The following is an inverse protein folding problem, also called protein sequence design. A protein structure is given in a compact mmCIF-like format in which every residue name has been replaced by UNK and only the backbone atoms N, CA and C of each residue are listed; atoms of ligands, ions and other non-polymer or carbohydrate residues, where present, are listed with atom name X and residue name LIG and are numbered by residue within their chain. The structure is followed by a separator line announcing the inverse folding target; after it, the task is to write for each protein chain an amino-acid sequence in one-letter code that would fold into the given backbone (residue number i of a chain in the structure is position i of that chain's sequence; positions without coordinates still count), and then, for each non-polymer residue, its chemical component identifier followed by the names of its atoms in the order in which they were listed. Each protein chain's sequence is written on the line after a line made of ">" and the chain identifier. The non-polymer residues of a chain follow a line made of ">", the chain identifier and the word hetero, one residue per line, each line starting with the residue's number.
data_IF_966398056342
#
_entry.id   IF_966398056342
#
_cell.length_a   1.000
_cell.length_b   1.000
_cell.length_c   1.000
_cell.angle_alpha   90.00
_cell.angle_beta   90.00
_cell.angle_gamma   90.00
#
_symmetry.space_group_name_H-M   'P 1'
#
loop_
_entity.id
_entity.type
_entity.pdbx_description
1 polymer ?
#
# COMPACT_ATOMS: atom_id res chain seq x y z
N UNK A 1 -15.44 24.00 1.44
CA UNK A 1 -16.32 23.86 1.65
C UNK A 1 -16.59 24.82 2.52
N UNK A 2 -17.62 26.06 2.17
CA UNK A 2 -17.69 27.52 3.28
C UNK A 2 -19.19 26.69 3.86
N UNK A 3 -19.06 26.64 5.06
CA UNK A 3 -20.63 26.86 5.98
C UNK A 3 -21.52 28.12 5.95
N UNK A 4 -22.67 27.91 5.20
CA UNK A 4 -23.34 28.83 5.64
C UNK A 4 -24.88 29.05 6.20
N UNK A 5 -24.80 29.84 7.08
CA UNK A 5 -26.19 29.49 7.89
C UNK A 5 -26.42 27.96 8.31
N UNK A 6 -25.43 27.25 8.84
CA UNK A 6 -25.38 26.00 9.27
C UNK A 6 -25.58 24.50 8.18
N UNK A 7 -25.79 24.81 6.88
CA UNK A 7 -25.68 23.85 6.07
C UNK A 7 -24.79 24.16 5.08
N UNK A 8 -23.60 22.61 5.06
CA UNK A 8 -22.77 22.62 3.81
C UNK A 8 -23.46 23.23 2.53
N UNK A 9 -22.95 24.24 1.81
CA UNK A 9 -22.90 24.26 0.59
C UNK A 9 -22.40 23.91 -0.28
N UNK A 10 -22.30 22.94 -1.25
CA UNK A 10 -21.47 22.69 -2.16
C UNK A 10 -21.36 23.94 -2.92
N UNK A 11 -20.23 24.47 -3.61
CA UNK A 11 -19.93 25.73 -4.17
C UNK A 11 -20.42 24.70 -5.75
N UNK A 12 -21.11 25.09 -6.24
CA UNK A 12 -21.85 24.68 -7.93
C UNK A 12 -20.71 25.29 -8.27
N UNK A 13 -19.67 24.41 -9.11
CA UNK A 13 -18.70 24.40 -10.55
C UNK A 13 -19.62 25.52 -11.51
N UNK A 14 -19.04 26.29 -11.36
CA UNK A 14 -19.52 27.47 -12.41
C UNK A 14 -18.00 27.30 -13.91
N UNK A 15 -18.01 25.70 -14.32
CA UNK A 15 -17.09 25.97 -15.36
C UNK A 15 -17.49 26.10 -16.52
N UNK A 16 -17.00 26.72 -17.57
CA UNK A 16 -17.31 26.52 -18.62
C UNK A 16 -16.56 25.52 -19.60
N UNK A 17 -15.29 24.81 -18.89
CA UNK A 17 -14.68 23.62 -19.90
C UNK A 17 -16.03 22.26 -18.92
N UNK A 18 -16.49 21.77 -19.48
CA UNK A 18 -17.16 20.46 -18.52
C UNK A 18 -16.14 19.10 -18.52
N UNK A 19 -15.57 19.26 -19.98
CA UNK A 19 -15.33 17.86 -20.39
C UNK A 19 -14.36 18.17 -20.68
N UNK A 20 -13.47 16.45 -20.66
CA UNK A 20 -12.20 15.88 -21.45
C UNK A 20 -11.82 16.67 -22.94
N UNK A 21 -13.08 16.46 -23.97
CA UNK A 21 -13.09 16.62 -25.01
C UNK A 21 -13.07 18.54 -25.28
N UNK A 22 -13.20 18.66 -24.61
CA UNK A 22 -13.88 20.41 -24.09
C UNK A 22 -11.73 21.23 -24.55
N UNK A 23 -11.51 20.50 -23.18
CA UNK A 23 -10.40 20.75 -22.84
C UNK A 23 -9.00 20.04 -23.77
N UNK A 24 -9.64 19.15 -24.55
CA UNK A 24 -8.18 18.48 -25.08
C UNK A 24 -8.67 19.98 -26.55
N UNK A 25 -10.17 19.96 -27.00
CA UNK A 25 -9.74 20.94 -28.05
C UNK A 25 -9.21 22.66 -28.05
N UNK A 26 -9.52 22.91 -26.93
CA UNK A 26 -8.52 24.21 -26.17
C UNK A 26 -7.07 24.21 -26.41
N UNK A 27 -6.45 22.93 -25.90
CA UNK A 27 -5.40 22.79 -26.28
C UNK A 27 -4.82 22.46 -27.24
N UNK A 28 -5.47 21.71 -28.04
CA UNK A 28 -5.17 21.69 -29.70
C UNK A 28 -4.99 22.93 -30.54
N UNK A 29 -6.05 23.74 -30.48
CA UNK A 29 -6.58 25.28 -30.83
C UNK A 29 -4.96 25.87 -30.48
N UNK A 30 -4.98 25.83 -29.08
CA UNK A 30 -3.51 27.01 -28.70
C UNK A 30 -2.32 26.14 -29.33
N UNK A 31 -2.08 24.79 -29.25
CA UNK A 31 -1.11 24.46 -29.99
C UNK A 31 -0.78 24.79 -31.17
N UNK A 32 -1.65 24.51 -32.06
CA UNK A 32 -2.11 25.23 -33.22
C UNK A 32 -1.45 26.66 -33.88
N UNK A 33 -1.59 27.08 -33.17
CA UNK A 33 -1.08 29.00 -32.94
C UNK A 33 0.83 28.34 -32.74
N UNK A 34 0.96 27.51 -32.71
CA UNK A 34 2.78 26.95 -32.40
C UNK A 34 2.83 26.25 -33.37
N UNK A 35 2.04 25.78 -34.37
CA UNK A 35 2.43 24.79 -35.27
C UNK A 35 3.00 23.33 -34.85
N UNK A 36 2.38 23.33 -33.20
CA UNK A 36 2.73 21.92 -32.54
C UNK A 36 1.48 20.63 -32.81
N UNK A 37 0.40 21.08 -33.06
CA UNK A 37 -0.95 20.69 -33.26
C UNK A 37 -0.54 19.17 -33.97
N UNK A 38 -0.01 18.79 -34.95
CA UNK A 38 0.78 17.18 -35.11
C UNK A 38 1.59 16.51 -35.04
N UNK A 39 2.28 17.62 -34.25
CA UNK A 39 3.62 16.88 -33.43
C UNK A 39 3.57 16.02 -32.26
N UNK A 40 2.23 16.19 -31.50
CA UNK A 40 2.35 15.99 -30.11
C UNK A 40 1.20 14.61 -29.74
N UNK A 41 1.12 14.40 -28.83
CA UNK A 41 -0.29 13.27 -28.67
C UNK A 41 -0.39 13.82 -27.26
N UNK A 42 -2.05 13.90 -27.40
CA UNK A 42 -2.44 14.11 -25.98
C UNK A 42 -2.85 12.95 -24.59
N UNK A 43 -2.11 12.99 -23.59
CA UNK A 43 -2.88 12.25 -22.46
C UNK A 43 -3.93 12.46 -21.85
N UNK A 44 -4.20 12.56 -20.51
CA UNK A 44 -5.55 12.25 -19.88
C UNK A 44 -5.52 13.52 -19.33
N UNK A 45 -6.64 14.48 -19.68
CA UNK A 45 -6.34 16.00 -19.21
C UNK A 45 -7.69 15.74 -17.72
N UNK A 46 -7.07 16.05 -16.86
CA UNK A 46 -7.27 15.68 -15.13
C UNK A 46 -7.75 17.28 -14.18
N UNK A 47 -8.97 17.34 -14.29
CA UNK A 47 -8.99 18.85 -13.44
C UNK A 47 -8.29 19.30 -11.99
N UNK A 48 -7.85 19.95 -11.81
CA UNK A 48 -6.76 21.03 -10.86
C UNK A 48 -8.34 21.34 -10.01
N UNK A 49 -9.47 21.11 -8.99
CA UNK A 49 -10.01 21.33 -8.79
C UNK A 49 -9.72 22.56 -7.29
N UNK A 50 -8.77 22.69 -7.28
CA UNK A 50 -8.00 23.38 -5.70
C UNK A 50 -7.72 24.83 -6.74
N UNK A 51 -7.17 24.76 -7.87
CA UNK A 51 -7.45 26.30 -8.75
C UNK A 51 -8.33 26.20 -9.82
N UNK A 52 -8.97 25.23 -10.02
CA UNK A 52 -10.34 25.53 -11.13
C UNK A 52 -9.40 25.33 -12.53
N UNK A 53 -8.30 24.53 -12.42
CA UNK A 53 -7.96 24.31 -13.75
C UNK A 53 -8.13 22.80 -14.14
N UNK A 54 -7.85 23.20 -15.78
CA UNK A 54 -7.71 21.37 -16.63
C UNK A 54 -5.69 21.44 -16.60
N UNK A 55 -5.63 20.27 -16.76
CA UNK A 55 -4.22 20.05 -17.24
C UNK A 55 -4.20 19.03 -18.07
N UNK A 56 -3.86 19.39 -19.50
CA UNK A 56 -3.89 18.67 -20.40
C UNK A 56 -2.54 18.16 -20.55
N UNK A 57 -2.39 16.88 -20.52
CA UNK A 57 -0.57 16.33 -20.56
C UNK A 57 -0.65 16.33 -22.30
N UNK A 58 0.93 16.92 -22.35
CA UNK A 58 1.47 16.31 -24.00
C UNK A 58 2.81 15.12 -23.85
N UNK A 59 2.57 14.31 -24.98
CA UNK A 59 3.06 13.30 -25.11
C UNK A 59 3.71 13.51 -26.04
N UNK A 60 5.35 12.54 -25.94
CA UNK A 60 6.07 12.82 -27.17
C UNK A 60 5.71 11.60 -28.02
N UNK A 61 5.42 11.55 -29.18
CA UNK A 61 4.97 10.61 -30.13
C UNK A 61 5.30 9.05 -30.35
N UNK A 62 6.59 9.29 -30.23
CA UNK A 62 7.27 7.98 -29.81
C UNK A 62 7.39 7.15 -28.97
N UNK A 63 7.22 8.21 -27.81
CA UNK A 63 8.08 7.65 -26.33
C UNK A 63 6.62 7.45 -25.28
N UNK A 64 5.42 8.55 -26.15
CA UNK A 64 4.67 8.24 -24.93
C UNK A 64 4.73 8.95 -23.84
N UNK A 65 5.77 9.10 -23.34
CA UNK A 65 6.40 10.21 -22.15
C UNK A 65 5.78 11.57 -22.23
N UNK A 66 5.43 11.79 -21.01
CA UNK A 66 5.33 13.57 -20.92
C UNK A 66 6.14 14.55 -21.07
N UNK A 67 6.09 15.15 -21.50
CA UNK A 67 7.35 16.14 -22.15
C UNK A 67 6.27 18.09 -22.00
N UNK A 68 5.32 17.61 -21.65
CA UNK A 68 4.42 19.34 -21.35
C UNK A 68 3.21 18.92 -20.80
N UNK A 69 3.07 19.90 -20.34
CA UNK A 69 1.45 19.95 -20.24
C UNK A 69 0.43 21.49 -20.75
N UNK A 70 -0.64 21.66 -21.16
CA UNK A 70 -1.34 22.58 -21.36
C UNK A 70 -2.59 22.77 -20.32
N UNK A 71 -2.03 24.48 -19.45
CA UNK A 71 -3.11 24.60 -18.55
C UNK A 71 -4.17 25.47 -18.56
N UNK A 72 -5.63 25.30 -18.37
CA UNK A 72 -6.77 26.15 -19.23
C UNK A 72 -7.27 26.22 -17.76
N UNK A 73 -7.76 27.68 -17.88
CA UNK A 73 -8.74 28.10 -16.87
C UNK A 73 -10.08 27.24 -17.11
N UNK A 74 -10.65 26.36 -16.23
CA UNK A 74 -12.29 25.86 -16.16
C UNK A 74 -13.28 26.75 -16.44
N UNK A 75 -13.30 28.05 -15.73
CA UNK A 75 -14.18 29.23 -15.71
C UNK A 75 -14.17 30.10 -16.95
N UNK A 76 -13.07 30.09 -17.14
CA UNK A 76 -12.73 30.96 -18.45
C UNK A 76 -12.37 30.72 -19.88
N UNK A 77 -12.15 29.55 -20.02
CA UNK A 77 -11.95 28.56 -20.99
C UNK A 77 -10.54 29.14 -21.32
N UNK A 78 -9.89 30.13 -20.60
CA UNK A 78 -8.47 30.44 -21.28
C UNK A 78 -7.18 29.84 -21.23
N UNK A 79 -6.71 29.38 -21.90
CA UNK A 79 -5.12 29.28 -21.78
C UNK A 79 -3.86 30.19 -20.82
N UNK A 80 -3.62 29.40 -19.80
CA UNK A 80 -2.71 30.25 -18.75
C UNK A 80 -1.17 30.04 -19.31
N UNK A 81 -0.70 30.84 -20.00
CA UNK A 81 0.17 30.83 -20.86
C UNK A 81 1.85 30.52 -19.57
N UNK A 82 1.60 31.01 -18.93
CA UNK A 82 2.35 31.45 -17.53
C UNK A 82 2.58 30.19 -16.61
N UNK A 83 1.53 28.95 -16.81
CA UNK A 83 0.94 27.80 -16.42
C UNK A 83 1.54 26.48 -17.54
N UNK A 84 1.33 26.71 -18.69
CA UNK A 84 1.68 26.00 -19.80
C UNK A 84 2.95 25.44 -20.24
N UNK A 85 3.40 24.33 -20.76
CA UNK A 85 5.03 24.50 -21.41
C UNK A 85 5.29 25.20 -22.18
N UNK A 86 5.97 26.14 -21.78
CA UNK A 86 6.61 26.93 -23.62
C UNK A 86 7.12 26.63 -24.75
N UNK A 87 6.73 26.91 -25.57
CA UNK A 87 6.52 26.30 -27.32
C UNK A 87 8.65 25.94 -27.16
N UNK A 88 9.31 26.71 -27.06
CA UNK A 88 10.79 26.31 -26.88
C UNK A 88 11.15 25.20 -25.88
N UNK A 89 10.62 25.03 -25.38
CA UNK A 89 10.68 23.28 -24.14
C UNK A 89 10.39 22.80 -24.58
N UNK A 90 8.85 22.67 -25.28
CA UNK A 90 8.17 21.53 -25.92
C UNK A 90 8.94 21.30 -27.36
N UNK A 91 9.36 21.82 -28.34
CA UNK A 91 10.42 21.42 -29.52
C UNK A 91 11.75 21.29 -28.73
N UNK A 92 12.60 21.56 -27.71
CA UNK A 92 13.02 21.02 -27.21
C UNK A 92 13.51 19.59 -26.99
N UNK A 93 12.18 19.38 -26.38
CA UNK A 93 11.86 18.08 -25.54
C UNK A 93 11.32 16.73 -26.69
N UNK A 94 10.67 17.47 -27.67
CA UNK A 94 10.71 16.50 -29.09
C UNK A 94 11.71 16.08 -29.81
N UNK A 95 12.78 17.33 -30.17
CA UNK A 95 13.98 16.35 -30.96
C UNK A 95 15.12 15.83 -29.62
N UNK A 96 15.48 16.02 -28.52
CA UNK A 96 15.89 15.63 -27.35
C UNK A 96 15.47 13.73 -27.09
N UNK A 97 14.75 13.51 -27.89
CA UNK A 97 14.09 12.31 -27.42
C UNK A 97 14.39 11.15 -28.37
N UNK A 98 15.38 9.68 -27.92
CA UNK A 98 15.25 8.93 -28.87
C UNK A 98 14.13 8.17 -28.99
N UNK A 99 13.94 7.62 -30.06
CA UNK A 99 12.89 6.58 -31.00
C UNK A 99 12.71 5.42 -29.42
N UNK A 100 12.16 5.20 -28.52
CA UNK A 100 12.11 3.58 -28.10
C UNK A 100 11.20 2.97 -29.04
N UNK A 101 12.02 1.72 -29.02
CA UNK A 101 11.13 0.80 -29.75
C UNK A 101 9.60 0.49 -29.37
N UNK A 102 8.51 0.72 -30.13
CA UNK A 102 7.14 -0.56 -29.32
C UNK A 102 7.32 -1.44 -28.99
N UNK A 103 7.33 -1.45 -27.90
CA UNK A 103 6.89 -2.61 -26.96
C UNK A 103 6.08 -2.96 -27.45
N UNK A 104 5.92 -4.51 -27.80
CA UNK A 104 4.85 -5.00 -28.31
C UNK A 104 3.45 -5.09 -27.13
N UNK A 105 2.68 -5.02 -26.64
CA UNK A 105 1.67 -4.83 -25.81
C UNK A 105 1.18 -6.29 -25.70
N UNK A 106 1.69 -6.86 -24.91
CA UNK A 106 1.50 -8.60 -24.58
C UNK A 106 0.16 -8.68 -24.30
N UNK A 107 -0.73 -8.81 -24.71
CA UNK A 107 -2.75 -9.26 -24.29
C UNK A 107 -2.20 -9.82 -22.58
N UNK A 108 -2.29 -8.99 -21.70
CA UNK A 108 -2.17 -9.17 -20.85
C UNK A 108 -4.10 -10.52 -20.07
N UNK A 109 -3.73 -11.12 -19.55
CA UNK A 109 -4.88 -12.14 -19.33
C UNK A 109 -4.80 -11.92 -17.76
N UNK A 110 -6.27 -11.73 -17.16
CA UNK A 110 -6.46 -11.59 -15.85
C UNK A 110 -6.49 -13.04 -15.26
N UNK A 111 -5.84 -12.89 -13.79
CA UNK A 111 -5.00 -14.77 -13.32
C UNK A 111 -5.90 -14.57 -12.23
N UNK A 112 -6.99 -15.47 -11.77
CA UNK A 112 -7.19 -15.85 -10.64
C UNK A 112 -6.03 -16.91 -10.07
N UNK A 113 -5.72 -16.80 -8.63
CA UNK A 113 -5.02 -17.50 -7.93
C UNK A 113 -5.84 -18.88 -7.72
N UNK A 114 -5.50 -20.10 -7.51
CA UNK A 114 -5.92 -21.50 -7.18
C UNK A 114 -5.58 -22.00 -5.92
N UNK A 115 -4.73 -20.63 -5.26
CA UNK A 115 -4.36 -21.18 -3.67
C UNK A 115 -5.51 -21.36 -2.68
N UNK A 116 -5.45 -22.15 -1.82
CA UNK A 116 -6.61 -21.86 -0.86
C UNK A 116 -6.24 -21.33 0.56
N UNK A 117 -6.93 -21.91 1.16
CA UNK A 117 -6.77 -21.23 2.84
C UNK A 117 -5.09 -21.99 3.10
N UNK A 118 -4.01 -21.31 3.43
CA UNK A 118 -3.00 -22.19 3.77
C UNK A 118 -1.99 -21.68 4.78
N UNK A 119 -1.69 -22.28 6.00
CA UNK A 119 -0.74 -22.37 7.47
C UNK A 119 0.46 -22.97 7.07
N UNK A 120 1.84 -22.41 6.83
CA UNK A 120 2.90 -22.70 6.62
C UNK A 120 3.60 -22.68 8.28
N UNK A 121 4.60 -23.64 9.02
CA UNK A 121 5.05 -23.50 9.59
C UNK A 121 6.98 -23.24 9.14
N UNK A 122 7.71 -22.61 9.32
CA UNK A 122 9.09 -22.16 9.13
C UNK A 122 8.88 -20.82 8.81
N UNK A 123 10.69 -20.82 7.77
CA UNK A 123 11.15 -19.30 7.41
C UNK A 123 10.68 -19.22 6.10
N UNK A 124 9.94 -17.84 6.46
CA UNK A 124 9.13 -17.70 4.99
C UNK A 124 9.72 -17.15 3.97
N UNK A 125 11.37 -17.60 3.81
CA UNK A 125 12.24 -16.69 2.59
C UNK A 125 11.95 -18.44 2.10
N UNK A 126 11.85 -19.87 2.71
CA UNK A 126 12.32 -21.18 2.57
C UNK A 126 10.50 -21.24 1.68
N UNK A 127 9.95 -21.21 2.72
CA UNK A 127 8.31 -21.49 2.13
C UNK A 127 8.01 -20.18 0.87
N UNK A 128 8.26 -19.20 1.06
CA UNK A 128 7.56 -18.35 -0.33
C UNK A 128 8.34 -19.21 -1.94
N UNK A 129 9.80 -19.37 -1.64
CA UNK A 129 10.31 -20.58 -2.66
C UNK A 129 9.63 -21.45 -3.53
N UNK A 130 8.73 -21.82 -2.54
CA UNK A 130 7.77 -23.14 -2.97
C UNK A 130 6.18 -22.61 -3.67
N UNK A 131 6.13 -21.70 -3.28
CA UNK A 131 5.46 -20.56 -3.75
C UNK A 131 5.17 -20.58 -5.17
N UNK A 132 4.02 -21.08 -6.08
CA UNK A 132 3.80 -20.31 -7.75
C UNK A 132 4.12 -19.34 -7.56
N UNK A 133 5.09 -18.78 -8.57
CA UNK A 133 4.84 -17.02 -8.92
C UNK A 133 3.89 -16.54 -9.75
N UNK A 134 3.45 -15.28 -8.93
CA UNK A 134 2.09 -14.49 -9.26
C UNK A 134 0.88 -15.58 -9.10
N UNK A 135 0.61 -15.81 -7.75
CA UNK A 135 -0.47 -16.32 -7.21
C UNK A 135 -1.06 -15.86 -5.72
N UNK A 136 -0.43 -14.87 -5.69
CA UNK A 136 -0.88 -13.89 -4.47
C UNK A 136 -1.38 -12.36 -5.26
N UNK A 137 -2.64 -12.10 -4.74
CA UNK A 137 -3.44 -11.08 -4.69
C UNK A 137 -3.17 -9.59 -3.94
N UNK A 138 -2.75 -9.87 -2.46
CA UNK A 138 -2.33 -8.98 -1.38
C UNK A 138 -1.76 -9.01 -0.33
N UNK A 139 -0.67 -8.41 -0.05
CA UNK A 139 -0.07 -8.76 1.01
C UNK A 139 0.19 -7.76 2.27
N UNK A 140 -0.14 -7.90 2.96
CA UNK A 140 -0.52 -7.56 4.10
C UNK A 140 0.73 -8.14 5.59
N UNK A 141 1.42 -7.30 5.96
CA UNK A 141 2.44 -7.94 7.31
C UNK A 141 3.05 -6.93 7.92
N UNK A 142 3.57 -7.29 9.04
CA UNK A 142 4.01 -6.55 10.24
C UNK A 142 5.27 -7.16 10.28
N UNK A 143 6.49 -6.95 9.53
CA UNK A 143 7.71 -8.04 9.44
C UNK A 143 8.18 -7.59 11.53
N UNK A 144 9.15 -8.52 12.05
CA UNK A 144 9.37 -8.35 13.37
C UNK A 144 10.54 -7.19 12.98
N UNK A 145 10.06 -6.19 14.38
CA UNK A 145 11.09 -4.82 14.23
C UNK A 145 12.46 -4.97 14.84
N UNK A 146 13.74 -4.40 14.20
CA UNK A 146 14.76 -4.96 14.55
C UNK A 146 15.15 -4.33 16.46
N UNK A 147 15.31 -5.50 16.92
CA UNK A 147 15.89 -5.46 17.69
C UNK A 147 14.33 -4.58 19.23
N UNK A 148 13.36 -4.50 18.96
CA UNK A 148 12.34 -3.76 19.40
C UNK A 148 12.05 -4.95 21.08
N UNK A 149 12.05 -6.54 20.40
CA UNK A 149 12.05 -7.24 21.67
C UNK A 149 13.22 -8.58 21.79
N UNK A 150 13.10 -9.21 22.95
CA UNK A 150 13.88 -10.35 23.31
C UNK A 150 14.23 -11.38 22.00
N UNK A 151 12.74 -11.08 22.32
CA UNK A 151 12.69 -12.07 21.15
C UNK A 151 12.25 -12.24 19.59
N UNK A 152 12.79 -10.84 18.99
CA UNK A 152 13.51 -10.52 17.50
C UNK A 152 14.75 -10.23 18.02
N UNK A 153 15.89 -10.55 18.56
CA UNK A 153 17.11 -10.59 19.07
C UNK A 153 18.04 -11.31 18.01
N UNK A 154 17.43 -12.25 16.89
CA UNK A 154 18.19 -13.03 15.63
C UNK A 154 19.34 -12.11 14.42
N UNK A 155 18.94 -10.52 15.19
CA UNK A 155 19.87 -10.16 14.32
C UNK A 155 21.33 -9.25 15.06
N UNK A 156 22.25 -9.63 14.69
CA UNK A 156 23.56 -9.11 14.99
C UNK A 156 23.52 -7.66 14.43
N UNK A 157 23.50 -7.04 13.65
CA UNK A 157 23.81 -6.25 12.76
C UNK A 157 22.24 -5.69 12.36
N UNK A 158 22.11 -4.04 12.16
CA UNK A 158 21.08 -3.50 11.49
C UNK A 158 21.01 -3.88 9.95
N UNK A 159 22.08 -4.04 9.32
CA UNK A 159 22.40 -4.07 8.16
C UNK A 159 22.35 -5.94 7.49
N UNK A 160 22.19 -6.70 8.95
CA UNK A 160 21.52 -8.32 8.24
C UNK A 160 20.17 -8.10 8.36
N UNK A 161 19.62 -7.55 9.37
CA UNK A 161 18.21 -7.45 9.33
C UNK A 161 17.83 -6.95 8.01
N UNK A 162 18.12 -5.27 7.45
CA UNK A 162 17.75 -5.25 6.19
C UNK A 162 17.69 -6.13 5.10
N UNK A 163 18.83 -7.21 5.16
CA UNK A 163 19.26 -8.33 3.97
C UNK A 163 17.75 -8.81 4.27
N UNK A 164 17.99 -9.51 5.12
CA UNK A 164 16.82 -10.43 5.61
C UNK A 164 15.21 -9.84 4.80
N UNK A 165 15.20 -8.96 5.00
CA UNK A 165 13.69 -7.85 4.65
C UNK A 165 13.95 -7.94 2.86
N UNK A 166 15.38 -7.53 2.48
CA UNK A 166 15.16 -7.06 1.28
C UNK A 166 14.83 -8.57 0.51
N UNK A 167 15.32 -9.45 1.02
CA UNK A 167 15.08 -11.31 0.34
C UNK A 167 13.71 -11.67 0.46
N UNK A 168 13.34 -11.09 1.69
CA UNK A 168 11.44 -11.55 1.92
C UNK A 168 10.84 -10.64 0.69
N UNK A 169 11.18 -9.31 0.30
CA UNK A 169 10.65 -8.72 -0.78
C UNK A 169 11.23 -9.09 -2.02
N UNK A 170 11.86 -9.61 -2.25
CA UNK A 170 12.28 -10.18 -3.57
C UNK A 170 11.38 -11.37 -3.83
N UNK A 171 11.22 -12.12 -2.96
CA UNK A 171 10.84 -13.16 -2.79
C UNK A 171 8.97 -13.39 -3.06
N UNK A 172 8.69 -11.94 -2.28
CA UNK A 172 7.08 -11.60 -1.96
C UNK A 172 6.91 -11.33 -4.12
N UNK A 173 7.98 -10.40 -4.51
CA UNK A 173 7.37 -9.47 -5.57
C UNK A 173 7.57 -10.68 -6.59
N UNK A 174 7.83 -11.66 -6.46
CA UNK A 174 7.94 -12.84 -7.68
C UNK A 174 6.37 -13.82 -7.32
N UNK A 175 5.85 -13.76 -5.85
CA UNK A 175 4.70 -14.74 -5.34
C UNK A 175 3.59 -13.47 -6.09
N UNK A 176 3.74 -12.19 -5.74
CA UNK A 176 2.78 -11.52 -6.04
C UNK A 176 2.20 -10.71 -7.69
N UNK A 177 0.94 -10.62 -7.64
CA UNK A 177 0.42 -11.01 -9.01
C UNK A 177 0.63 -9.59 -9.47
N UNK A 178 1.03 -9.35 -10.47
CA UNK A 178 1.56 -8.13 -11.40
C UNK A 178 0.42 -6.52 -11.06
N UNK A 179 0.87 -5.45 -11.27
CA UNK A 179 -0.10 -4.26 -10.39
C UNK A 179 -0.62 -4.58 -9.43
N UNK A 180 -0.11 -5.52 -8.20
CA UNK A 180 -1.41 -5.39 -7.26
C UNK A 180 -0.20 -5.41 -6.03
N UNK A 181 -1.01 -5.31 -4.31
CA UNK A 181 -0.60 -4.25 -3.53
C UNK A 181 0.21 -4.86 -2.76
N UNK A 182 1.39 -4.60 -2.04
CA UNK A 182 2.25 -5.08 -0.78
C UNK A 182 2.02 -3.56 0.40
N UNK A 183 1.27 -3.94 1.33
CA UNK A 183 1.24 -3.34 2.53
C UNK A 183 2.03 -3.31 3.77
N UNK A 184 2.57 -2.56 4.14
CA UNK A 184 3.89 -2.96 5.29
C UNK A 184 3.47 -2.27 5.94
N UNK A 185 2.59 -2.64 7.66
CA UNK A 185 2.98 -2.18 8.89
C UNK A 185 4.18 -1.82 9.36
N UNK A 186 4.97 -0.89 9.79
CA UNK A 186 6.02 -0.26 10.66
C UNK A 186 6.36 0.59 11.19
N UNK A 187 7.30 0.80 12.20
CA UNK A 187 7.43 1.88 12.65
C UNK A 187 8.81 2.30 13.11
N UNK A 188 9.19 3.58 13.41
CA UNK A 188 10.52 3.86 14.15
C UNK A 188 11.16 2.99 15.31
N UNK A 189 12.23 2.53 15.08
CA UNK A 189 12.41 2.02 16.54
C UNK A 189 13.73 2.44 17.70
N UNK A 190 13.27 2.41 18.65
CA UNK A 190 13.77 2.70 19.63
C UNK A 190 15.10 2.21 20.01
N UNK A 191 16.24 2.99 19.74
CA UNK A 191 18.04 2.55 20.56
C UNK A 191 17.92 3.24 21.60
N UNK A 192 17.77 2.48 22.68
CA UNK A 192 17.87 2.38 24.26
C UNK A 192 19.44 2.81 24.38
N UNK A 193 19.68 4.01 25.13
CA UNK A 193 21.34 4.51 25.64
C UNK A 193 21.89 3.00 26.04
N UNK A 194 23.11 2.80 26.34
CA UNK A 194 23.59 1.88 26.90
C UNK A 194 24.38 2.03 28.21
N UNK A 195 24.83 3.39 27.70
CA UNK A 195 25.32 4.39 29.06
C UNK A 195 24.73 5.40 29.45
N UNK A 196 24.54 6.43 30.22
CA UNK A 196 24.40 7.42 31.23
C UNK A 196 25.25 8.63 29.95
N UNK A 197 26.22 8.16 29.61
CA UNK A 197 27.11 9.50 28.53
C UNK A 197 26.53 9.49 27.07
N UNK A 198 25.19 8.61 26.63
CA UNK A 198 25.03 8.57 25.42
C UNK A 198 23.60 8.52 25.54
N UNK A 199 22.88 9.44 24.19
CA UNK A 199 21.57 9.49 23.90
C UNK A 199 21.21 8.48 23.38
N UNK A 200 19.71 8.66 23.44
CA UNK A 200 18.49 7.30 23.20
C UNK A 200 18.18 7.83 21.45
N UNK A 201 18.40 7.35 20.44
CA UNK A 201 18.31 7.58 19.39
C UNK A 201 16.93 6.74 18.72
N UNK A 202 16.90 7.48 17.25
CA UNK A 202 15.77 5.93 16.91
C UNK A 202 16.11 5.87 15.17
N UNK A 203 16.11 4.83 15.48
CA UNK A 203 16.44 3.99 13.48
C UNK A 203 15.23 4.54 13.16
N UNK A 204 14.99 4.97 11.87
CA UNK A 204 14.12 5.28 10.91
C UNK A 204 13.90 3.87 9.83
N UNK A 205 13.49 2.12 10.28
CA UNK A 205 13.30 1.64 9.74
C UNK A 205 12.33 1.62 8.47
N UNK A 206 11.46 2.45 9.08
CA UNK A 206 10.47 2.57 8.14
C UNK A 206 10.80 3.38 6.68
N UNK A 207 11.84 3.94 6.55
CA UNK A 207 12.04 5.00 5.59
C UNK A 207 13.11 4.17 4.76
N UNK A 208 14.06 3.17 5.35
CA UNK A 208 15.22 2.68 4.78
C UNK A 208 14.68 1.20 4.22
N UNK A 209 13.66 0.77 5.05
CA UNK A 209 12.60 -0.36 3.96
C UNK A 209 12.10 0.08 2.53
N UNK A 210 11.27 1.72 2.80
CA UNK A 210 10.72 2.05 1.40
C UNK A 210 11.86 2.38 0.71
N UNK A 211 12.69 2.60 0.51
CA UNK A 211 13.89 2.38 -0.17
C UNK A 211 14.11 1.35 -0.97
N UNK A 212 14.05 -0.14 -0.08
CA UNK A 212 14.08 -0.93 -0.40
C UNK A 212 13.10 -1.68 -1.31
N UNK A 213 11.66 -1.43 -1.14
CA UNK A 213 10.96 -1.60 -1.85
C UNK A 213 10.78 -0.83 -3.25
N UNK A 214 11.50 0.51 -3.32
CA UNK A 214 11.88 0.99 -4.72
C UNK A 214 13.07 0.17 -5.29
N UNK A 215 14.22 0.20 -5.04
CA UNK A 215 14.57 -0.52 -5.43
C UNK A 215 14.40 -2.65 -6.09
N UNK A 216 14.01 -2.74 -5.36
CA UNK A 216 13.18 -4.17 -5.76
C UNK A 216 11.62 -4.13 -6.82
N UNK A 217 11.54 -3.06 -7.20
CA UNK A 217 10.70 -2.81 -8.58
C UNK A 217 8.98 -2.11 -8.04
N UNK A 218 9.04 -2.11 -6.99
CA UNK A 218 7.47 -1.49 -6.63
C UNK A 218 7.83 -0.04 -6.42
N UNK A 219 6.17 0.46 -7.12
CA UNK A 219 5.83 1.82 -7.07
C UNK A 219 5.52 2.07 -5.46
N UNK A 220 5.32 3.35 -5.06
CA UNK A 220 5.09 4.11 -3.97
C UNK A 220 3.96 4.19 -4.09
N UNK A 221 2.61 3.99 -3.15
CA UNK A 221 0.95 4.33 -3.78
C UNK A 221 0.46 5.44 -2.25
N UNK A 222 0.91 4.95 -1.10
CA UNK A 222 0.21 5.54 0.24
C UNK A 222 1.40 5.59 1.34
N UNK A 223 1.37 6.19 2.17
CA UNK A 223 1.34 5.90 3.69
C UNK A 223 0.08 6.42 4.80
N UNK A 224 -0.34 5.62 4.70
CA UNK A 224 -1.52 5.00 5.78
C UNK A 224 -0.66 5.76 7.05
N UNK A 225 -1.10 6.49 8.16
CA UNK A 225 -0.70 7.02 9.25
C UNK A 225 -1.98 6.03 10.20
N UNK A 226 -1.50 5.02 11.26
CA UNK A 226 -2.51 5.02 12.03
C UNK A 226 -1.83 5.35 13.43
N UNK A 227 -2.55 6.15 13.73
CA UNK A 227 -2.89 6.99 14.86
C UNK A 227 -3.16 6.42 16.38
N UNK A 228 -2.71 5.66 17.14
CA UNK A 228 -2.94 5.22 18.58
C UNK A 228 -3.57 6.17 19.84
N UNK A 229 -4.29 5.74 20.88
CA UNK A 229 -4.60 7.25 21.70
C UNK A 229 -3.04 7.22 22.56
N UNK A 230 -3.71 8.54 22.76
CA UNK A 230 -2.56 9.42 23.66
C UNK A 230 -2.81 8.22 24.85
N UNK A 231 -1.10 8.06 24.95
CA UNK A 231 -0.90 6.99 26.30
C UNK A 231 -0.77 5.32 25.96
N UNK A 232 -0.97 5.02 24.91
CA UNK A 232 -0.64 3.93 24.40
C UNK A 232 0.43 3.51 23.99
N UNK A 233 1.66 4.23 24.26
CA UNK A 233 3.06 4.02 24.37
C UNK A 233 3.20 3.84 26.19
N UNK A 234 2.86 3.98 26.81
CA UNK A 234 3.36 4.79 28.19
C UNK A 234 3.56 3.39 28.72
N UNK A 235 2.97 2.58 28.81
CA UNK A 235 2.75 1.11 29.50
C UNK A 235 4.18 0.32 29.29
N UNK A 236 5.07 0.71 28.11
CA UNK A 236 6.44 0.41 27.52
C UNK A 236 7.37 1.24 27.93
N UNK A 237 7.14 2.04 28.86
CA UNK A 237 8.22 2.64 29.56
C UNK A 237 8.90 4.04 28.42
N UNK A 238 8.14 4.13 27.50
CA UNK A 238 8.79 4.80 26.40
C UNK A 238 8.32 6.15 26.31
N UNK A 239 7.15 6.30 27.02
CA UNK A 239 6.29 7.84 26.69
C UNK A 239 7.04 8.59 28.51
N UNK A 240 6.90 8.48 29.71
CA UNK A 240 7.05 8.91 30.38
C UNK A 240 8.22 9.86 30.70
N UNK A 241 9.67 9.08 30.06
CA UNK A 241 10.90 9.79 29.85
C UNK A 241 11.14 10.88 29.07
N UNK A 242 9.87 10.63 28.09
CA UNK A 242 10.16 12.01 27.06
C UNK A 242 8.94 13.17 27.16
N UNK A 243 7.94 12.75 28.01
CA UNK A 243 6.75 14.05 27.96
C UNK A 243 6.92 14.90 29.88
N UNK A 244 8.57 14.53 30.82
CA UNK A 244 9.32 15.30 31.58
C UNK A 244 9.91 16.52 31.16
N UNK A 245 10.35 16.48 30.11
CA UNK A 245 11.11 17.29 29.78
C UNK A 245 11.08 18.37 28.85
N UNK A 246 10.79 19.49 29.59
CA UNK A 246 10.36 20.97 29.06
C UNK A 246 11.43 22.00 28.13
N UNK A 247 12.17 21.16 28.53
CA UNK A 247 13.84 22.10 28.56
C UNK A 247 13.88 22.32 26.14
N UNK A 248 14.20 23.46 26.03
CA UNK A 248 14.73 23.43 24.37
C UNK A 248 15.57 22.18 24.12
N UNK A 249 15.86 21.79 23.16
CA UNK A 249 16.93 20.67 23.02
C UNK A 249 16.20 19.61 23.45
N UNK A 250 15.87 19.38 24.46
CA UNK A 250 15.26 17.77 25.13
C UNK A 250 14.23 17.46 24.78
N UNK A 251 13.35 18.30 23.99
CA UNK A 251 12.31 17.73 23.36
C UNK A 251 11.82 16.31 23.10
N UNK A 252 11.30 15.63 23.19
CA UNK A 252 11.02 14.07 22.66
C UNK A 252 9.78 13.69 22.56
N UNK A 253 9.19 13.99 21.39
CA UNK A 253 7.53 13.35 21.24
C UNK A 253 7.47 11.51 21.60
N UNK A 254 6.32 11.61 22.46
CA UNK A 254 6.17 10.20 22.59
C UNK A 254 5.02 9.52 21.14
N UNK A 255 6.01 8.66 20.87
CA UNK A 255 5.45 8.41 19.36
C UNK A 255 4.11 7.36 19.96
N UNK A 256 3.29 8.35 18.54
CA UNK A 256 1.35 7.42 18.90
C UNK A 256 0.87 6.89 17.50
N UNK A 257 1.84 6.96 16.74
CA UNK A 257 1.71 6.56 15.46
C UNK A 257 2.76 5.63 14.98
N UNK A 258 2.34 4.43 13.57
CA UNK A 258 2.71 3.93 13.13
C UNK A 258 2.35 3.88 11.78
N UNK A 259 3.15 3.50 10.46
CA UNK A 259 2.94 3.48 8.85
C UNK A 259 2.46 2.15 8.21
N UNK A 260 1.72 2.34 8.02
CA UNK A 260 1.23 1.43 6.79
C UNK A 260 1.61 1.98 5.22
N UNK A 261 2.77 1.25 5.10
CA UNK A 261 3.06 1.75 3.78
C UNK A 261 2.65 1.14 2.63
N UNK A 262 1.89 1.54 1.51
CA UNK A 262 1.26 0.86 0.46
C UNK A 262 2.17 0.97 -0.60
N UNK A 263 2.76 0.23 -1.38
CA UNK A 263 3.23 -0.22 -2.61
C UNK A 263 2.54 -1.02 -3.35
N UNK A 264 2.79 -0.64 -4.85
CA UNK A 264 2.09 -1.45 -5.94
C UNK A 264 3.16 -1.88 -6.60
N UNK A 265 3.37 -3.45 -7.14
CA UNK A 265 4.14 -4.29 -7.99
C UNK A 265 4.05 -3.36 -9.48
N UNK A 266 5.44 -3.05 -9.59
CA UNK A 266 5.94 -2.03 -10.47
C UNK A 266 5.48 -2.70 -11.89
N UNK A 267 4.25 -1.93 -13.16
CA UNK A 267 3.50 -2.55 -13.85
C UNK A 267 3.08 -1.38 -14.53
N UNK A 268 2.59 -1.51 -16.56
CA UNK A 268 2.23 -0.53 -17.10
C UNK A 268 1.09 -0.73 -17.09
N UNK A 269 0.09 -1.74 -16.56
CA UNK A 269 -0.89 -1.78 -16.42
C UNK A 269 -2.03 -0.77 -15.65
N UNK A 270 -2.67 0.38 -15.45
CA UNK A 270 -3.76 1.23 -14.87
C UNK A 270 -3.94 0.51 -14.04
N UNK A 271 -4.11 1.03 -12.69
CA UNK A 271 -4.71 0.51 -11.19
C UNK A 271 -5.90 0.06 -11.50
N UNK A 272 -7.17 1.00 -12.33
CA UNK A 272 -8.79 0.16 -12.77
C UNK A 272 -8.75 -0.78 -13.79
N UNK A 273 -7.52 -1.59 -13.98
CA UNK A 273 -7.62 -2.65 -15.47
C UNK A 273 -8.12 -3.80 -14.86
N UNK A 274 -7.67 -4.12 -13.52
CA UNK A 274 -8.12 -5.02 -12.48
C UNK A 274 -9.44 -5.32 -12.55
N UNK A 275 -9.86 -4.04 -12.02
CA UNK A 275 -11.90 -3.88 -12.59
C UNK A 275 -12.43 -4.28 -13.68
N UNK A 276 -11.78 -3.78 -14.74
CA UNK A 276 -11.99 -3.81 -15.88
C UNK A 276 -12.63 -5.44 -16.58
N UNK A 277 -11.27 -6.36 -15.94
CA UNK A 277 -11.12 -7.21 -16.79
C UNK A 277 -11.00 -8.54 -16.06
N UNK A 278 -11.95 -7.89 -14.68
CA UNK A 278 -12.00 -9.22 -13.34
C UNK A 278 -13.22 -10.38 -14.68
N UNK A 279 -13.15 -11.48 -14.51
CA UNK A 279 -13.80 -12.20 -15.14
C UNK A 279 -15.35 -12.63 -14.29
N UNK A 280 -15.60 -12.18 -13.58
CA UNK A 280 -17.09 -12.45 -12.04
C UNK A 280 -16.94 -10.75 -12.09
N UNK A 281 -18.01 -10.02 -12.38
CA UNK A 281 -17.88 -8.72 -12.31
C UNK A 281 -19.10 -8.47 -10.93
N UNK A 282 -19.53 -9.48 -10.71
CA UNK A 282 -20.44 -9.72 -9.56
C UNK A 282 -19.62 -9.48 -7.95
N UNK A 283 -18.29 -10.23 -8.37
CA UNK A 283 -17.22 -10.67 -7.47
C UNK A 283 -16.72 -8.99 -6.88
N UNK A 284 -16.40 -8.12 -8.52
CA UNK A 284 -15.60 -6.38 -7.88
C UNK A 284 -17.03 -5.71 -7.44
N UNK A 285 -18.47 -6.13 -7.88
CA UNK A 285 -19.68 -5.22 -7.09
C UNK A 285 -19.77 -5.77 -5.93
N UNK A 286 -19.59 -6.94 -5.16
CA UNK A 286 -19.65 -7.12 -4.11
C UNK A 286 -17.95 -6.89 -3.05
N UNK A 287 -17.17 -6.49 -3.82
CA UNK A 287 -16.00 -5.59 -3.21
C UNK A 287 -15.69 -4.58 -3.10
N UNK A 288 -16.64 -3.47 -3.24
CA UNK A 288 -17.12 -2.18 -3.37
C UNK A 288 -15.95 -2.03 -1.64
N UNK A 289 -15.33 -0.61 -1.77
CA UNK A 289 -15.43 -0.34 -0.52
C UNK A 289 -16.74 0.50 -0.27
N UNK A 290 -16.77 0.49 1.74
CA UNK A 290 -17.68 0.76 2.62
C UNK A 290 -18.69 2.37 1.93
N UNK A 291 -19.34 2.93 1.94
CA UNK A 291 -19.38 4.35 1.52
C UNK A 291 -18.81 5.15 2.50
N UNK A 292 -18.78 4.53 3.85
CA UNK A 292 -18.24 5.45 5.10
C UNK A 292 -16.79 4.92 5.28
N UNK A 293 -15.79 4.61 4.21
CA UNK A 293 -14.29 4.60 4.28
C UNK A 293 -13.52 5.52 4.74
N UNK A 294 -12.24 5.66 5.25
CA UNK A 294 -11.66 6.16 5.36
C UNK A 294 -11.01 7.12 4.42
N UNK A 295 -11.38 8.80 4.27
CA UNK A 295 -10.96 9.27 3.13
C UNK A 295 -9.68 9.97 3.18
N UNK A 296 -9.01 10.13 4.21
CA UNK A 296 -7.53 9.97 4.74
C UNK A 296 -6.81 9.61 5.04
N UNK A 297 -5.34 9.48 4.52
CA UNK A 297 -4.23 8.46 5.09
C UNK A 297 -3.97 8.37 6.65
N UNK A 298 -5.18 9.54 7.69
CA UNK A 298 -4.86 9.34 8.84
C UNK A 298 -5.94 8.58 9.56
N UNK A 299 -5.36 7.66 9.87
CA UNK A 299 -6.23 6.39 10.81
C UNK A 299 -6.36 6.50 12.14
N UNK A 300 -7.19 6.68 13.13
CA UNK A 300 -7.61 6.25 14.58
C UNK A 300 -7.80 5.46 14.86
N UNK A 301 -6.94 4.21 14.92
CA UNK A 301 -7.54 2.75 15.66
C UNK A 301 -6.84 2.38 16.67
N UNK A 302 -7.64 2.15 17.71
CA UNK A 302 -7.11 1.34 19.22
C UNK A 302 -5.93 0.02 19.04
N UNK A 303 -4.99 0.46 19.41
CA UNK A 303 -4.14 -0.64 19.84
C UNK A 303 -4.60 -2.03 20.43
N UNK A 304 -4.34 -3.05 19.48
CA UNK A 304 -5.06 -4.37 20.23
C UNK A 304 -4.12 -5.10 21.20
N UNK A 305 -4.58 -5.89 22.51
CA UNK A 305 -3.76 -6.40 23.44
C UNK A 305 -3.88 -8.29 22.93
N UNK A 306 -3.05 -9.16 22.90
CA UNK A 306 -3.17 -10.33 23.25
C UNK A 306 -2.32 -11.08 24.27
N UNK A 307 -2.65 -11.67 25.30
CA UNK A 307 -2.28 -12.43 26.20
C UNK A 307 -0.92 -13.29 26.00
N UNK A 308 -0.94 -13.78 24.82
CA UNK A 308 0.21 -14.72 24.68
C UNK A 308 0.99 -14.17 23.05
N UNK A 309 0.67 -12.93 22.43
CA UNK A 309 1.62 -11.77 21.65
C UNK A 309 1.29 -10.81 21.82
N UNK A 310 2.97 -10.33 21.82
CA UNK A 310 3.40 -9.25 22.67
C UNK A 310 3.17 -7.83 21.25
N UNK A 311 2.88 -7.88 20.39
CA UNK A 311 3.08 -6.85 19.37
C UNK A 311 1.89 -7.24 17.96
N UNK A 312 0.58 -7.51 18.35
CA UNK A 312 -0.53 -7.90 17.43
C UNK A 312 -1.13 -5.93 16.83
N UNK A 313 -1.02 -6.29 15.89
CA UNK A 313 -1.89 -4.87 15.16
C UNK A 313 -3.62 -5.43 15.66
N UNK A 314 -4.75 -4.20 15.47
CA UNK A 314 -5.75 -4.18 15.43
C UNK A 314 -6.56 -5.16 14.48
N UNK A 315 -7.17 -6.21 14.32
CA UNK A 315 -8.22 -6.92 13.16
C UNK A 315 -8.65 -5.23 12.65
N UNK A 316 -9.42 -4.10 13.15
CA UNK A 316 -9.84 -3.21 12.41
C UNK A 316 -8.87 -3.04 11.10
N UNK A 317 -7.57 -2.71 11.49
CA UNK A 317 -6.42 -2.07 10.67
C UNK A 317 -6.20 -3.19 9.78
N UNK A 318 -6.36 -4.57 9.78
CA UNK A 318 -6.26 -5.22 9.46
C UNK A 318 -7.65 -5.59 7.88
N UNK A 319 -8.55 -5.56 8.32
CA UNK A 319 -10.13 -5.81 7.81
C UNK A 319 -10.22 -4.65 6.52
N UNK A 320 -9.34 -3.10 7.32
CA UNK A 320 -9.59 -2.06 6.03
C UNK A 320 -8.15 -2.29 5.15
N UNK A 321 -7.75 -2.66 5.91
CA UNK A 321 -6.02 -2.95 4.35
C UNK A 321 -6.67 -3.85 3.62
N UNK A 322 -7.35 -4.92 3.93
CA UNK A 322 -7.46 -5.90 2.98
C UNK A 322 -8.55 -5.89 2.36
N UNK A 323 -9.89 -4.91 2.67
CA UNK A 323 -11.18 -4.31 2.00
C UNK A 323 -10.71 -3.44 1.22
N UNK A 324 -9.71 -2.61 1.22
CA UNK A 324 -9.28 -1.13 0.34
C UNK A 324 -8.50 -1.87 -0.96
N UNK A 325 -7.54 -3.54 -0.65
CA UNK A 325 -6.76 -3.32 -1.53
C UNK A 325 -6.68 -4.92 -2.23
N UNK A 326 -7.93 -5.78 -2.02
CA UNK A 326 -8.35 -6.96 -3.11
C UNK A 326 -9.71 -6.60 -3.02
N UNK A 327 -9.71 -7.79 -4.09
CA UNK A 327 -11.53 -8.33 -4.33
C UNK A 327 -11.96 -9.64 -3.61
N UNK A 328 -13.16 -10.05 -3.16
CA UNK A 328 -13.60 -11.22 -2.78
C UNK A 328 -13.00 -12.15 -3.06
N UNK A 329 -12.74 -13.17 -2.67
CA UNK A 329 -12.13 -14.47 -2.91
C UNK A 329 -10.81 -14.18 -3.30
N UNK A 330 -10.04 -12.96 -3.32
CA UNK A 330 -8.44 -12.68 -3.66
C UNK A 330 -8.05 -13.50 -2.42
N UNK A 331 -6.35 -14.39 -2.72
CA UNK A 331 -5.70 -14.75 -1.63
C UNK A 331 -4.93 -13.45 -1.20
N UNK A 332 -4.48 -13.53 0.01
CA UNK A 332 -4.18 -12.31 0.93
C UNK A 332 -3.09 -13.05 1.76
N UNK A 333 -1.27 -12.92 1.56
CA UNK A 333 -0.45 -13.53 2.00
C UNK A 333 0.34 -12.69 3.25
N UNK A 334 0.66 -12.90 4.37
CA UNK A 334 1.44 -12.84 5.80
C UNK A 334 2.75 -13.35 5.51
N UNK A 335 3.49 -13.08 5.50
CA UNK A 335 5.21 -13.78 5.83
C UNK A 335 5.67 -13.50 7.25
N UNK A 336 4.89 -13.09 7.90
CA UNK A 336 5.49 -12.95 9.65
C UNK A 336 3.74 -13.38 10.41
N UNK A 337 3.28 -14.38 9.92
CA UNK A 337 1.74 -13.93 10.60
C UNK A 337 1.16 -14.30 11.95
N UNK A 338 2.28 -14.57 12.31
CA UNK A 338 2.51 -14.26 13.95
C UNK A 338 0.97 -15.25 14.63
N UNK A 339 0.28 -14.60 15.44
CA UNK A 339 -0.92 -15.60 15.77
C UNK A 339 -2.13 -15.36 14.38
N UNK A 340 -2.15 -14.91 13.31
CA UNK A 340 -3.27 -15.16 12.14
C UNK A 340 -3.77 -14.06 12.37
N UNK A 341 -3.49 -12.39 12.54
CA UNK A 341 -4.61 -11.08 12.44
C UNK A 341 -4.86 -11.40 11.27
N UNK A 342 -4.00 -10.99 10.19
CA UNK A 342 -4.17 -10.91 8.60
C UNK A 342 -5.10 -12.24 7.98
N UNK A 343 -4.48 -13.67 8.22
CA UNK A 343 -5.77 -14.52 8.02
C UNK A 343 -7.50 -14.82 8.89
N UNK A 344 -7.58 -14.20 9.91
CA UNK A 344 -8.59 -13.92 10.60
C UNK A 344 -9.68 -12.86 9.93
N UNK A 345 -8.77 -11.71 9.38
CA UNK A 345 -9.06 -10.18 8.38
C UNK A 345 -9.56 -10.90 7.24
N UNK A 346 -9.25 -11.56 6.76
CA UNK A 346 -8.98 -12.06 5.12
C UNK A 346 -10.20 -13.26 5.55
N UNK A 347 -10.21 -14.21 6.27
CA UNK A 347 -11.49 -14.63 5.96
C UNK A 347 -12.97 -14.08 6.14
N UNK A 348 -12.84 -13.21 7.44
CA UNK A 348 -14.05 -12.35 7.74
C UNK A 348 -15.02 -11.51 6.36
N UNK A 349 -13.37 -11.36 5.55
CA UNK A 349 -13.91 -10.28 4.38
C UNK A 349 -13.87 -10.91 3.44
N UNK A 350 -14.21 -12.25 3.58
CA UNK A 350 -14.50 -12.91 2.14
C UNK A 350 -13.17 -13.37 1.16
N UNK A 351 -12.21 -13.54 1.98
CA UNK A 351 -10.95 -13.64 1.29
C UNK A 351 -10.44 -15.00 1.48
N UNK A 352 -9.09 -15.25 0.84
CA UNK A 352 -8.44 -16.46 0.94
C UNK A 352 -6.99 -16.75 1.80
N UNK A 353 -6.46 -16.71 2.21
CA UNK A 353 -5.01 -16.49 3.30
C UNK A 353 -4.30 -17.34 2.45
N UNK A 354 -2.93 -17.03 3.11
CA UNK A 354 -2.20 -17.70 3.22
C UNK A 354 -0.68 -17.01 4.26
N UNK A 355 -0.41 -18.16 5.19
CA UNK A 355 0.13 -17.40 6.41
C UNK A 355 1.46 -18.46 6.82
N UNK A 356 2.51 -17.99 6.77
CA UNK A 356 3.47 -18.40 7.31
C UNK A 356 4.53 -17.70 8.70
N UNK A 357 4.39 -18.75 9.39
CA UNK A 357 5.00 -18.46 10.83
C UNK A 357 6.12 -18.94 10.96
N UNK A 358 7.40 -18.84 12.03
CA UNK A 358 8.36 -19.62 12.05
C UNK A 358 8.14 -20.40 14.03
N UNK A 359 7.38 -19.40 14.40
CA UNK A 359 7.19 -20.01 16.02
C UNK A 359 6.12 -20.88 15.95
N UNK A 360 5.92 -22.36 16.44
CA UNK A 360 5.57 -23.22 16.40
C UNK A 360 4.37 -23.17 17.73
N UNK A 361 4.40 -22.31 18.54
CA UNK A 361 3.39 -21.87 19.47
C UNK A 361 2.35 -20.72 18.95
N UNK A 362 2.55 -20.03 17.76
CA UNK A 362 2.05 -19.00 17.17
C UNK A 362 1.18 -19.99 16.32
N UNK A 363 1.73 -21.03 15.49
CA UNK A 363 1.32 -21.58 14.81
C UNK A 363 -0.19 -23.00 15.71
N UNK A 364 0.26 -23.26 16.70
CA UNK A 364 -0.94 -23.66 17.30
C UNK A 364 -2.10 -22.57 17.61
N UNK A 365 -1.99 -21.83 18.07
CA UNK A 365 -2.74 -20.74 18.53
C UNK A 365 -3.34 -20.22 17.52
N UNK A 366 -3.15 -20.36 15.73
CA UNK A 366 -3.72 -20.16 14.63
C UNK A 366 -4.59 -21.83 14.68
N UNK A 367 -4.32 -22.02 14.69
CA UNK A 367 -4.62 -23.84 14.53
C UNK A 367 -6.34 -23.71 15.42
N UNK A 368 -5.99 -23.73 16.57
CA UNK A 368 -6.81 -23.45 17.54
C UNK A 368 -8.32 -22.41 17.23
N UNK A 369 -7.49 -21.24 16.58
CA UNK A 369 -8.77 -20.20 16.35
C UNK A 369 -9.41 -20.44 14.63
N UNK A 370 -8.43 -20.91 13.79
CA UNK A 370 -8.91 -20.70 12.37
C UNK A 370 -10.59 -21.39 12.34
N UNK A 371 -10.82 -22.35 12.87
CA UNK A 371 -12.14 -22.94 12.91
C UNK A 371 -13.47 -22.21 13.32
N UNK A 372 -13.25 -21.21 14.43
CA UNK A 372 -13.62 -19.58 14.31
C UNK A 372 -14.22 -18.97 13.05
N UNK A 373 -12.82 -18.54 12.57
CA UNK A 373 -12.76 -17.81 11.12
C UNK A 373 -13.37 -18.63 10.03
N UNK A 374 -13.17 -19.88 9.92
CA UNK A 374 -13.54 -20.28 8.48
C UNK A 374 -15.08 -21.21 8.53
N UNK A 375 -15.78 -21.65 10.22
CA UNK A 375 -16.62 -22.36 10.19
C UNK A 375 -16.54 -23.78 9.57
N UNK A 376 -17.06 -24.39 8.87
CA UNK A 376 -17.32 -25.40 8.03
C UNK A 376 -16.25 -25.76 6.64
N UNK A 377 -15.50 -24.20 7.18
CA UNK A 377 -14.18 -23.92 5.72
C UNK A 377 -12.78 -24.41 6.23
N UNK A 378 -12.72 -25.29 7.60
CA UNK A 378 -11.36 -25.18 7.87
C UNK A 378 -11.08 -26.51 7.79
N UNK A 379 -11.95 -27.40 6.95
CA UNK A 379 -11.62 -28.75 6.99
C UNK A 379 -10.62 -28.85 5.33
N UNK A 380 -10.70 -27.59 4.37
CA UNK A 380 -10.09 -26.69 3.46
C UNK A 380 -9.08 -26.14 3.41
N UNK A 381 -7.97 -26.16 4.98
CA UNK A 381 -7.30 -25.62 5.62
C UNK A 381 -5.83 -26.60 4.89
N UNK A 382 -4.72 -25.95 4.13
CA UNK A 382 -3.82 -26.44 4.25
C UNK A 382 -2.88 -26.20 5.38
N UNK A 383 -2.23 -27.03 5.43
CA UNK A 383 -1.12 -27.50 6.53
C UNK A 383 0.43 -27.30 6.29
N UNK A 384 1.15 -26.64 5.99
CA UNK A 384 2.64 -26.97 5.45
C UNK A 384 3.63 -27.51 6.69
N UNK A 385 4.37 -28.26 6.81
CA UNK A 385 5.19 -28.07 7.77
C UNK A 385 4.91 -28.78 9.18
N UNK A 386 3.31 -28.49 8.98
CA UNK A 386 2.93 -28.51 10.69
C UNK A 386 2.74 -29.98 11.12
N UNK A 387 2.41 -30.68 12.29
CA UNK A 387 1.96 -31.71 12.88
C UNK A 387 0.67 -32.47 11.65
N UNK A 388 0.25 -33.48 11.01
CA UNK A 388 -1.25 -33.63 11.00
C UNK A 388 -2.02 -33.03 12.15
N UNK A 389 -3.58 -32.88 11.84
CA UNK A 389 -4.52 -32.14 12.37
C UNK A 389 -5.31 -33.60 12.94
N UNK A 390 -5.40 -33.58 14.41
CA UNK A 390 -6.43 -34.80 14.78
C UNK A 390 -7.50 -34.23 14.24
N UNK A 391 -8.29 -35.24 13.87
CA UNK A 391 -10.13 -34.54 13.78
C UNK A 391 -10.68 -34.36 14.72
N UNK A 392 -10.41 -34.86 15.63
CA UNK A 392 -11.14 -34.63 16.79
C UNK A 392 -11.08 -33.66 17.60
N UNK A 393 -9.88 -32.63 17.67
CA UNK A 393 -9.86 -31.37 18.23
C UNK A 393 -10.98 -30.03 17.95
N UNK A 394 -11.32 -30.30 16.74
CA UNK A 394 -12.46 -29.46 16.48
C UNK A 394 -14.13 -29.65 16.88
N UNK A 395 -14.27 -30.35 17.10
CA UNK A 395 -15.64 -31.11 18.24
C UNK A 395 -15.73 -30.11 19.33
N UNK A 396 -15.40 -29.13 20.17
CA UNK A 396 -15.33 -28.64 21.37
C UNK A 396 -16.00 -26.98 20.57
#
# INVERSE_FOLDING_TARGET
>A
MRKVNGKLVSEQRNYNVLTVAQAKKIAKSWLREMELEHALLFGLPEVDDRYHYWRVPLLHPATEEKIGEVVIDARTSLVLEGKSTAQDVLEARLLGRKKNLKVHKCEKTYKISSLRNTVGLGDCEVLLQEMPAESVDLIFTSPPYYNARPEYTDYVTYEEYLLKIRKVIQSVHRVLNEGHFFAMNSAPVLVRRARRSESSRRIGVTFDIHRIFIEEGFDFIDDIIWVKPEGAGWATGRGRRFAADRNPLQYKAVPVTEYVMVYRKHTDILIDWHIRNHPDPKTVKASRVPENYERTNVWKIHPANHPDHPAVFPLELAEKVITYYSFKNDVVLDPFAGIGTVGRAAAKSGRRFVLFENNPNYVEIIRKDVGKWLGKGVEDVLWLNCKPVDSSEYLV
#
